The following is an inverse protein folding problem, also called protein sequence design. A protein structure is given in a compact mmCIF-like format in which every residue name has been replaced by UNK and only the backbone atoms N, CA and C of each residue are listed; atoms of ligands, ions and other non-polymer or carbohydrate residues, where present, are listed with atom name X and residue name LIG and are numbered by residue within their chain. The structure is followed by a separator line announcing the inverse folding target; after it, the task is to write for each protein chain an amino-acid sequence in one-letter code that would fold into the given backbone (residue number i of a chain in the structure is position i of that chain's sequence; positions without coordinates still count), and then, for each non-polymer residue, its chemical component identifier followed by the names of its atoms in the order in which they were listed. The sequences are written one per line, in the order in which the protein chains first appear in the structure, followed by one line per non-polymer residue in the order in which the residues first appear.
data_IF_397482740559
#
_entry.id   IF_397482740559
#
_cell.length_a   1.000
_cell.length_b   1.000
_cell.length_c   1.000
_cell.angle_alpha   90.00
_cell.angle_beta   90.00
_cell.angle_gamma   90.00
#
_symmetry.space_group_name_H-M   'P 1'
#
loop_
_entity.id
_entity.type
_entity.pdbx_description
1 polymer ?
#
# COMPACT_ATOMS: atom_id res chain seq x y z
N UNK A 1 19.02 15.19 4.85
CA UNK A 1 18.94 16.52 5.20
C UNK A 1 19.11 17.20 6.35
N UNK A 2 20.35 17.53 6.75
CA UNK A 2 20.15 18.42 7.76
C UNK A 2 20.10 19.93 7.63
N UNK A 3 20.02 20.63 9.42
CA UNK A 3 19.88 22.06 9.57
C UNK A 3 21.16 21.84 10.56
N UNK A 4 21.73 23.30 10.51
CA UNK A 4 22.96 23.35 11.62
C UNK A 4 23.30 24.66 11.41
N UNK A 5 23.07 25.56 12.65
CA UNK A 5 23.71 26.29 13.06
C UNK A 5 25.43 26.60 13.75
N UNK A 6 26.01 27.50 13.10
CA UNK A 6 27.00 27.37 14.28
C UNK A 6 27.43 28.89 14.58
N UNK A 7 27.75 28.92 16.27
CA UNK A 7 28.55 30.92 16.00
C UNK A 7 29.77 30.15 16.79
N UNK A 8 30.35 31.14 15.86
CA UNK A 8 32.09 30.84 16.32
C UNK A 8 32.02 32.76 16.89
N UNK A 9 33.41 32.43 17.89
CA UNK A 9 33.87 33.43 18.88
C UNK A 9 35.08 33.33 18.54
N UNK A 10 36.36 34.55 18.77
CA UNK A 10 37.79 34.29 18.45
C UNK A 10 38.35 33.06 19.43
N UNK A 11 37.67 32.66 20.33
CA UNK A 11 38.40 31.69 21.16
C UNK A 11 37.51 30.32 21.08
N UNK A 12 36.54 30.45 20.62
CA UNK A 12 35.42 29.41 20.86
C UNK A 12 34.28 29.53 20.32
N UNK A 13 34.14 28.20 19.58
CA UNK A 13 32.82 27.94 18.70
C UNK A 13 32.00 27.09 19.00
N UNK A 14 30.79 26.92 18.98
CA UNK A 14 29.59 26.31 19.93
C UNK A 14 28.90 25.67 18.16
N UNK A 15 28.63 24.55 17.97
CA UNK A 15 27.74 24.12 16.88
C UNK A 15 26.88 22.97 17.26
N UNK A 16 25.48 23.31 17.12
CA UNK A 16 24.52 22.50 17.41
C UNK A 16 24.07 22.43 15.82
N UNK A 17 23.63 21.12 15.81
CA UNK A 17 22.79 20.60 14.38
C UNK A 17 21.80 19.45 14.94
N UNK A 18 20.92 19.51 13.71
CA UNK A 18 20.31 18.27 13.95
C UNK A 18 20.12 17.65 12.59
N UNK A 19 20.25 16.29 12.66
CA UNK A 19 19.66 15.16 11.07
C UNK A 19 19.14 15.13 10.87
N UNK A 20 17.85 15.23 9.99
CA UNK A 20 16.58 14.49 9.29
C UNK A 20 17.27 13.49 8.55
N UNK A 21 16.16 12.31 8.99
CA UNK A 21 16.52 11.10 8.27
C UNK A 21 15.48 10.54 6.67
N UNK A 22 16.12 11.33 5.65
CA UNK A 22 15.39 11.00 4.86
C UNK A 22 15.46 9.16 4.21
N UNK A 23 13.99 9.06 4.45
CA UNK A 23 13.37 7.44 4.25
C UNK A 23 13.99 6.98 2.30
N UNK A 24 13.87 8.66 1.74
CA UNK A 24 14.33 7.67 0.05
C UNK A 24 15.53 8.28 0.10
N UNK A 25 16.02 8.51 0.72
CA UNK A 25 17.78 8.96 0.67
C UNK A 25 18.37 7.46 0.89
N UNK A 26 18.04 7.21 1.88
CA UNK A 26 17.93 5.86 2.79
C UNK A 26 17.84 4.59 1.86
N UNK A 27 16.67 4.64 1.50
CA UNK A 27 16.18 3.50 0.37
C UNK A 27 17.26 3.49 -0.66
N UNK A 28 17.37 4.67 -1.53
CA UNK A 28 18.42 4.43 -2.77
C UNK A 28 19.87 4.30 -2.24
N UNK A 29 20.30 4.75 -1.04
CA UNK A 29 22.19 4.04 -1.11
C UNK A 29 21.70 2.75 -1.00
N UNK A 30 20.39 2.39 -0.01
CA UNK A 30 20.40 0.38 0.15
C UNK A 30 19.88 -0.06 -1.10
N UNK A 31 19.50 0.53 -2.36
CA UNK A 31 19.08 -0.09 -3.41
C UNK A 31 20.72 -0.02 -4.29
N UNK A 32 21.36 1.09 -4.00
CA UNK A 32 22.89 0.99 -4.51
C UNK A 32 23.88 0.12 -3.91
N UNK A 33 23.37 -0.09 -2.68
CA UNK A 33 24.79 -1.18 -2.05
C UNK A 33 24.18 -2.42 -2.24
N UNK A 34 22.76 -3.02 -2.94
CA UNK A 34 22.76 -4.39 -3.35
C UNK A 34 23.05 -4.29 -4.38
N UNK A 35 23.08 -3.29 -5.24
CA UNK A 35 23.44 -3.53 -6.90
C UNK A 35 25.24 -3.78 -6.81
N UNK A 36 25.85 -2.52 -5.76
CA UNK A 36 27.01 -3.03 -5.90
C UNK A 36 27.77 -3.84 -5.04
N UNK A 37 26.91 -4.37 -4.51
CA UNK A 37 27.08 -6.18 -4.03
C UNK A 37 26.97 -7.49 -4.81
N UNK A 38 26.24 -6.96 -5.73
CA UNK A 38 26.31 -7.97 -6.31
C UNK A 38 24.93 -8.36 -6.79
N UNK A 39 23.82 -8.01 -5.76
CA UNK A 39 22.38 -8.38 -5.80
C UNK A 39 21.37 -7.43 -6.49
N UNK A 40 21.54 -7.75 -8.06
CA UNK A 40 20.71 -6.74 -9.07
C UNK A 40 19.56 -7.05 -9.16
N UNK A 41 18.84 -7.77 -9.08
CA UNK A 41 17.74 -8.35 -8.23
C UNK A 41 16.75 -7.74 -7.26
N UNK A 42 17.45 -7.85 -6.25
CA UNK A 42 16.76 -7.16 -5.20
C UNK A 42 17.37 -5.44 -5.20
N UNK A 43 18.75 -5.28 -6.00
CA UNK A 43 18.42 -3.45 -6.23
C UNK A 43 17.05 -2.80 -6.81
N UNK A 44 16.50 -3.78 -8.19
CA UNK A 44 15.28 -3.52 -8.44
C UNK A 44 14.57 -3.05 -8.09
N UNK A 45 14.22 -4.68 -7.17
CA UNK A 45 12.89 -4.47 -6.16
C UNK A 45 12.73 -3.92 -5.48
N UNK A 46 13.76 -3.20 -4.41
CA UNK A 46 13.71 -1.93 -3.62
C UNK A 46 13.44 -0.69 -4.19
N UNK A 47 13.85 -0.62 -5.52
CA UNK A 47 13.16 0.70 -6.28
C UNK A 47 11.97 0.09 -6.68
N UNK A 48 11.41 -0.41 -7.07
CA UNK A 48 10.02 -0.91 -7.59
C UNK A 48 8.84 -0.44 -6.60
N UNK A 49 9.14 -0.08 -5.37
CA UNK A 49 8.60 0.11 -4.63
C UNK A 49 7.95 2.21 -4.87
N UNK A 50 8.53 2.34 -5.84
CA UNK A 50 7.87 3.79 -6.01
C UNK A 50 7.23 3.80 -7.60
N UNK A 51 6.54 3.96 -7.60
CA UNK A 51 4.90 3.54 -8.38
C UNK A 51 6.13 4.47 -10.02
N UNK A 52 6.91 5.55 -10.01
CA UNK A 52 7.29 5.92 -11.39
C UNK A 52 8.14 5.17 -11.32
N UNK A 53 8.99 4.48 -10.64
CA UNK A 53 9.94 3.47 -11.60
C UNK A 53 8.93 2.13 -11.94
N UNK A 54 7.77 2.03 -11.23
CA UNK A 54 7.01 0.58 -11.46
C UNK A 54 6.31 1.12 -13.00
N UNK A 55 6.25 2.02 -13.56
CA UNK A 55 5.44 2.83 -14.48
C UNK A 55 6.10 2.92 -15.62
N UNK A 56 7.72 3.51 -15.40
CA UNK A 56 8.58 3.42 -16.16
C UNK A 56 9.04 2.29 -16.67
N UNK A 57 9.12 1.23 -15.51
CA UNK A 57 9.48 -0.03 -15.86
C UNK A 57 8.55 -0.95 -16.87
N UNK A 58 7.47 -0.82 -16.44
CA UNK A 58 6.10 -1.54 -17.35
C UNK A 58 5.87 -1.49 -18.72
N UNK A 59 5.84 0.04 -18.63
CA UNK A 59 6.11 0.81 -20.40
C UNK A 59 7.58 0.44 -21.13
N UNK A 60 8.99 0.16 -20.21
CA UNK A 60 10.10 -0.53 -21.01
C UNK A 60 9.63 -2.25 -21.16
N UNK A 61 8.35 -2.96 -21.09
CA UNK A 61 8.38 -3.95 -20.96
C UNK A 61 9.52 -5.21 -20.15
N UNK A 62 9.54 -4.65 -18.74
CA UNK A 62 10.55 -4.59 -17.69
C UNK A 62 10.09 -4.82 -16.58
N UNK A 63 9.22 -5.99 -16.51
CA UNK A 63 8.41 -6.16 -14.90
C UNK A 63 9.20 -6.07 -13.77
N UNK A 64 8.85 -5.10 -12.73
CA UNK A 64 8.89 -5.15 -11.15
C UNK A 64 9.19 -6.91 -11.35
N UNK A 65 10.39 -7.06 -10.12
CA UNK A 65 10.83 -8.63 -9.87
C UNK A 65 9.60 -9.09 -8.22
N UNK A 66 8.88 -9.68 -8.34
CA UNK A 66 8.29 -10.93 -7.43
C UNK A 66 8.48 -12.72 -6.83
N UNK A 67 8.68 -12.42 -6.03
CA UNK A 67 8.42 -13.56 -5.60
C UNK A 67 9.79 -14.57 -6.19
N UNK A 68 11.17 -13.67 -6.70
CA UNK A 68 11.97 -14.60 -7.22
C UNK A 68 11.51 -14.77 -8.73
N UNK A 69 10.63 -14.50 -9.36
CA UNK A 69 9.65 -14.25 -10.65
C UNK A 69 10.47 -13.13 -11.26
N UNK A 70 11.15 -13.10 -12.48
CA UNK A 70 11.71 -11.93 -13.18
C UNK A 70 11.14 -12.14 -14.19
N UNK A 71 10.60 -10.91 -15.47
CA UNK A 71 10.36 -10.66 -16.79
C UNK A 71 9.15 -10.94 -16.84
N UNK A 72 8.44 -12.02 -18.12
CA UNK A 72 7.58 -12.10 -18.30
C UNK A 72 6.55 -12.81 -16.92
N UNK A 73 6.68 -13.24 -16.79
CA UNK A 73 6.64 -14.56 -15.17
C UNK A 73 5.80 -13.70 -14.12
N UNK A 74 6.90 -12.44 -14.19
CA UNK A 74 6.39 -11.57 -13.00
C UNK A 74 5.82 -10.61 -13.46
N UNK A 75 5.00 -10.28 -15.10
CA UNK A 75 4.03 -9.79 -15.21
C UNK A 75 2.87 -10.34 -14.70
N UNK A 76 2.60 -11.95 -15.12
CA UNK A 76 1.42 -12.66 -14.89
C UNK A 76 1.10 -12.58 -13.01
N UNK A 77 2.25 -12.64 -12.47
CA UNK A 77 1.84 -12.57 -11.01
C UNK A 77 1.43 -11.30 -10.91
N UNK A 78 1.86 -10.27 -11.22
CA UNK A 78 1.24 -8.61 -11.22
C UNK A 78 0.12 -8.64 -11.34
N UNK A 79 -0.22 -9.11 -13.01
CA UNK A 79 -1.82 -9.19 -13.35
C UNK A 79 -2.75 -10.19 -12.41
N UNK A 80 -2.12 -11.49 -11.99
CA UNK A 80 -3.28 -12.04 -10.99
C UNK A 80 -3.61 -11.11 -9.84
N UNK A 81 -2.39 -10.59 -8.78
CA UNK A 81 -2.72 -10.16 -7.71
C UNK A 81 -3.54 -8.97 -8.02
N UNK A 82 -3.65 -8.26 -9.04
CA UNK A 82 -4.35 -7.21 -10.08
C UNK A 82 -5.71 -7.76 -9.56
N UNK A 83 -6.08 -8.70 -10.38
CA UNK A 83 -7.57 -9.65 -10.67
C UNK A 83 -8.14 -9.85 -9.11
N UNK A 84 -7.04 -10.70 -8.25
CA UNK A 84 -7.55 -10.74 -7.12
C UNK A 84 -8.07 -10.02 -5.82
N UNK A 85 -7.67 -9.04 -6.06
CA UNK A 85 -7.62 -7.73 -5.34
C UNK A 85 -8.76 -7.14 -5.82
N UNK A 86 -9.79 -7.08 -6.84
CA UNK A 86 -10.67 -6.52 -7.69
C UNK A 86 -11.57 -7.97 -7.06
N UNK A 87 -11.56 -9.00 -7.67
CA UNK A 87 -12.53 -9.96 -7.21
C UNK A 87 -12.69 -9.73 -5.83
N UNK A 88 -11.83 -9.38 -4.66
CA UNK A 88 -11.98 -9.52 -3.37
C UNK A 88 -12.75 -8.23 -2.65
N UNK A 89 -12.99 -7.17 -4.00
CA UNK A 89 -13.85 -5.76 -3.62
C UNK A 89 -15.00 -5.96 -4.22
N UNK A 90 -14.86 -6.61 -4.91
CA UNK A 90 -16.35 -7.05 -5.73
C UNK A 90 -16.91 -8.04 -4.82
N UNK A 91 -16.43 -8.69 -4.36
CA UNK A 91 -17.26 -9.82 -3.56
C UNK A 91 -17.54 -8.98 -2.32
N UNK A 92 -16.68 -8.27 -1.80
CA UNK A 92 -17.06 -7.17 -0.20
C UNK A 92 -18.54 -6.38 -0.81
N UNK A 93 -18.49 -5.92 -1.68
CA UNK A 93 -19.66 -4.95 -2.60
C UNK A 93 -21.08 -5.65 -2.98
N UNK A 94 -20.71 -6.80 -2.97
CA UNK A 94 -21.69 -7.72 -2.86
C UNK A 94 -22.00 -8.29 -2.09
N UNK A 95 -21.45 -8.82 -0.90
CA UNK A 95 -21.88 -8.76 0.14
C UNK A 95 -22.90 -7.73 1.27
N UNK A 96 -22.13 -6.79 1.01
CA UNK A 96 -22.59 -5.34 1.78
C UNK A 96 -24.40 -5.03 0.75
N UNK A 97 -23.98 -5.20 -0.47
CA UNK A 97 -25.83 -5.21 -1.10
C UNK A 97 -27.01 -6.19 -0.47
N UNK A 98 -26.71 -7.04 -0.61
CA UNK A 98 -27.05 -8.36 0.50
C UNK A 98 -27.30 -7.85 1.87
N UNK A 99 -26.83 -7.62 2.45
CA UNK A 99 -26.92 -7.43 3.84
C UNK A 99 -28.43 -6.24 4.24
N UNK A 100 -27.80 -5.47 3.13
CA UNK A 100 -28.79 -4.11 3.47
C UNK A 100 -30.22 -4.50 2.88
N UNK A 101 -30.40 -5.49 1.75
CA UNK A 101 -32.04 -5.81 1.32
C UNK A 101 -32.50 -6.75 1.87
N UNK A 102 -31.51 -7.38 2.81
CA UNK A 102 -32.25 -8.29 4.50
C UNK A 102 -32.48 -7.47 5.52
N UNK A 103 -32.26 -6.93 5.56
CA UNK A 103 -32.38 -6.13 7.19
C UNK A 103 -33.20 -5.37 6.70
N UNK A 104 -33.64 -4.55 5.47
CA UNK A 104 -35.22 -3.71 4.98
C UNK A 104 -36.20 -4.77 5.23
N UNK A 105 -36.29 -5.71 4.64
CA UNK A 105 -37.43 -7.33 4.85
C UNK A 105 -37.36 -7.20 6.57
N UNK A 106 -36.42 -7.74 7.11
CA UNK A 106 -36.39 -8.16 8.65
C UNK A 106 -36.84 -7.16 9.25
N UNK A 107 -36.80 -5.99 9.00
CA UNK A 107 -37.30 -4.49 9.70
C UNK A 107 -38.99 -4.66 9.59
N UNK A 108 -39.10 -5.08 8.09
CA UNK A 108 -40.77 -4.87 7.44
C UNK A 108 -41.34 -6.26 8.27
N UNK A 109 -40.88 -7.45 8.55
CA UNK A 109 -41.42 -8.30 8.74
C UNK A 109 -41.84 -8.26 10.74
N UNK A 110 -40.45 -7.45 11.15
CA UNK A 110 -40.65 -7.84 12.62
C UNK A 110 -42.00 -6.70 13.56
N UNK A 111 -42.00 -5.43 12.28
CA UNK A 111 -43.38 -4.56 12.88
C UNK A 111 -44.74 -4.49 12.42
N UNK A 112 -44.81 -5.92 11.13
CA UNK A 112 -45.92 -6.26 11.05
C UNK A 112 -46.03 -7.32 12.32
N UNK A 113 -45.57 -8.29 12.70
CA UNK A 113 -45.86 -9.59 13.92
C UNK A 113 -45.74 -8.56 14.39
N UNK A 114 -45.08 -7.91 15.24
CA UNK A 114 -45.06 -6.60 16.72
C UNK A 114 -46.82 -5.98 16.79
N UNK A 115 -47.17 -5.52 15.72
CA UNK A 115 -48.18 -4.77 15.96
C UNK A 115 -49.30 -5.81 15.35
N UNK A 116 -49.30 -6.86 14.61
CA UNK A 116 -50.39 -8.34 14.95
C UNK A 116 -50.58 -8.61 16.61
N UNK A 117 -49.21 -9.16 16.91
CA UNK A 117 -49.42 -9.98 18.31
C UNK A 117 -49.87 -8.74 19.42
N UNK A 118 -49.45 -7.07 19.56
CA UNK A 118 -50.43 -6.34 20.46
C UNK A 118 -51.93 -6.12 20.02
N UNK A 119 -52.41 -6.41 18.79
CA UNK A 119 -53.53 -6.17 18.76
C UNK A 119 -54.84 -7.29 19.13
N UNK A 120 -53.70 -8.65 19.12
CA UNK A 120 -54.03 -10.00 19.91
C UNK A 120 -54.68 -9.83 21.34
N UNK A 121 -53.28 -9.26 21.87
CA UNK A 121 -53.03 -8.65 23.22
C UNK A 121 -54.07 -7.87 23.85
N UNK A 122 -54.82 -6.97 23.37
CA UNK A 122 -56.07 -5.92 23.83
C UNK A 122 -57.55 -6.78 23.04
#
# INVERSE_FOLDING_TARGET
MGISGAVQTQILGISAGKTVKDLNCERLRAARLLYDTGMKVASVALLCGDDRVKLAMKNAGTYCPVDGKIGDEARLEWEMRAVEARISEDQKNLVERMFDEDAETKVGLGVIISTLFLLLLL
#
